data_IF_758050290103
#
_entry.id   IF_758050290103
#
_cell.length_a   1.000
_cell.length_b   1.000
_cell.length_c   1.000
_cell.angle_alpha   90.00
_cell.angle_beta   90.00
_cell.angle_gamma   90.00
#
_symmetry.space_group_name_H-M   'P 1'
#
loop_
_entity.id
_entity.type
_entity.pdbx_description
1 polymer ?
#
# COMPACT_ATOMS: atom_id res chain seq x y z
N UNK A 1 3.75 -13.73 9.06
CA UNK A 1 3.46 -12.27 8.93
C UNK A 1 3.01 -12.30 7.62
N UNK A 2 2.41 -12.81 6.49
CA UNK A 2 1.59 -12.79 5.46
C UNK A 2 0.26 -12.43 5.71
N UNK A 3 -0.98 -12.40 6.83
CA UNK A 3 -2.09 -11.60 7.05
C UNK A 3 -1.86 -10.43 6.98
N UNK A 4 -0.97 -9.31 7.19
CA UNK A 4 -1.21 -7.71 6.69
C UNK A 4 -1.01 -7.32 5.64
N UNK A 5 -0.65 -8.03 5.02
CA UNK A 5 -1.17 -7.45 3.70
C UNK A 5 -1.76 -7.97 2.61
N UNK A 6 -2.20 -9.19 3.31
CA UNK A 6 -3.80 -10.16 2.99
C UNK A 6 -4.75 -8.93 2.84
N UNK A 7 -4.92 -8.40 3.75
CA UNK A 7 -6.31 -7.52 3.86
C UNK A 7 -6.17 -6.12 3.54
N UNK A 8 -5.49 -5.39 3.47
CA UNK A 8 -5.01 -3.95 2.69
C UNK A 8 -4.85 -3.75 1.58
N UNK A 9 -4.07 -4.55 0.91
CA UNK A 9 -3.73 -4.39 -1.29
C UNK A 9 -4.59 -5.23 -1.31
N UNK A 10 -5.32 -4.00 -2.27
CA UNK A 10 -5.69 -4.85 -3.66
C UNK A 10 -4.87 -4.87 -4.89
N UNK A 11 -4.72 -6.16 -5.67
CA UNK A 11 -3.58 -6.33 -6.18
C UNK A 11 -3.89 -6.01 -7.56
N UNK A 12 -2.94 -5.83 -8.15
CA UNK A 12 -3.61 -5.80 -10.03
C UNK A 12 -3.35 -7.34 -10.56
N UNK A 13 -4.17 -7.98 -11.71
CA UNK A 13 -4.14 -9.33 -12.32
C UNK A 13 -2.72 -9.07 -13.15
N UNK A 14 -2.34 -8.65 -13.28
CA UNK A 14 -0.49 -8.41 -14.28
C UNK A 14 -0.17 -8.82 -12.92
N UNK A 15 1.12 -9.54 -13.60
CA UNK A 15 2.06 -9.92 -12.90
C UNK A 15 3.55 -8.99 -14.18
N UNK A 16 3.11 -8.09 -14.68
CA UNK A 16 4.11 -7.48 -15.34
C UNK A 16 4.66 -6.46 -14.70
N UNK A 17 5.12 -6.06 -14.06
CA UNK A 17 6.20 -5.00 -13.03
C UNK A 17 6.48 -3.38 -13.95
N UNK A 18 6.30 -3.77 -15.41
CA UNK A 18 6.88 -2.36 -16.34
C UNK A 18 5.59 -1.73 -16.77
N UNK A 19 4.37 -2.93 -16.54
CA UNK A 19 2.83 -2.45 -16.74
C UNK A 19 1.64 -1.96 -15.17
N UNK A 20 2.59 -2.44 -14.17
CA UNK A 20 1.40 -2.38 -13.45
C UNK A 20 1.96 -0.86 -12.47
N UNK A 21 0.79 -0.40 -11.89
CA UNK A 21 1.18 1.01 -10.83
C UNK A 21 0.64 0.53 -9.87
N UNK A 22 0.90 1.20 -8.88
CA UNK A 22 0.45 0.66 -7.28
C UNK A 22 0.15 2.22 -6.62
N UNK A 23 -1.05 2.70 -6.65
CA UNK A 23 -1.67 3.77 -6.26
C UNK A 23 -1.72 3.86 -4.46
N UNK A 24 -1.31 4.51 -3.43
CA UNK A 24 -1.10 4.78 -2.22
C UNK A 24 -2.62 6.01 -1.81
N UNK A 25 -3.36 5.50 -1.71
CA UNK A 25 -4.69 6.33 -1.11
C UNK A 25 -5.20 6.79 0.42
N UNK A 26 -5.04 7.97 0.73
CA UNK A 26 -5.07 7.91 2.13
C UNK A 26 -6.68 7.25 2.51
N UNK A 27 -6.71 6.52 3.32
CA UNK A 27 -8.20 6.29 4.10
C UNK A 27 -8.48 5.03 2.97
N UNK A 28 -9.14 4.28 3.87
CA UNK A 28 -9.91 2.72 3.63
C UNK A 28 -11.57 3.49 2.91
N UNK A 29 -12.37 4.86 2.87
CA UNK A 29 -13.02 4.86 2.68
C UNK A 29 -12.52 5.76 1.12
N UNK A 30 -11.80 6.43 0.68
CA UNK A 30 -10.98 6.33 -0.75
C UNK A 30 -10.58 5.40 -1.34
N UNK A 31 -9.90 4.46 -0.52
CA UNK A 31 -9.33 3.00 -1.17
C UNK A 31 -10.79 2.51 -1.56
N UNK A 32 -11.81 2.15 -1.26
CA UNK A 32 -12.95 1.18 -1.77
C UNK A 32 -13.70 2.41 -2.88
N UNK A 33 -12.99 3.53 -2.89
CA UNK A 33 -13.50 4.39 -4.46
C UNK A 33 -12.83 4.12 -5.07
N UNK A 34 -11.02 3.78 -5.44
CA UNK A 34 -10.11 3.82 -5.72
C UNK A 34 -10.37 2.33 -6.60
N UNK A 35 -10.28 1.21 -5.43
CA UNK A 35 -10.74 -0.08 -5.83
C UNK A 35 -12.03 -0.45 -6.82
N UNK A 36 -12.84 0.33 -6.61
CA UNK A 36 -14.25 -0.05 -7.47
C UNK A 36 -13.73 0.92 -8.77
N UNK A 37 -13.19 1.99 -9.00
CA UNK A 37 -12.69 2.69 -10.26
C UNK A 37 -11.70 2.20 -11.06
N UNK A 38 -10.44 1.53 -10.39
CA UNK A 38 -9.63 1.29 -11.23
C UNK A 38 -9.39 0.04 -12.52
N UNK A 39 -8.78 0.24 -13.14
CA UNK A 39 -8.35 -1.08 -14.43
C UNK A 39 -8.03 -1.54 -13.26
N UNK A 40 -8.73 -2.74 -13.29
CA UNK A 40 -7.83 -3.73 -12.25
C UNK A 40 -7.01 -4.65 -12.76
N UNK A 41 -6.76 -5.00 -14.36
CA UNK A 41 -5.72 -5.46 -14.80
C UNK A 41 -4.43 -4.93 -14.44
N UNK A 42 -3.99 -3.81 -14.30
CA UNK A 42 -2.74 -3.14 -14.25
C UNK A 42 -2.54 -2.24 -13.03
N UNK A 43 -3.75 -1.63 -12.10
CA UNK A 43 -3.34 -0.75 -11.35
C UNK A 43 -4.16 -1.58 -10.14
N UNK A 44 -2.99 -1.46 -8.62
CA UNK A 44 -3.24 -2.01 -7.72
C UNK A 44 -3.28 -1.01 -6.07
N UNK A 45 -4.39 -1.31 -5.78
CA UNK A 45 -4.42 -0.08 -4.34
C UNK A 45 -4.26 -0.37 -3.33
N UNK A 46 -3.46 0.58 -2.58
CA UNK A 46 -3.23 0.22 -1.30
C UNK A 46 -3.48 1.89 -0.26
N UNK A 47 -4.69 1.23 0.53
CA UNK A 47 -5.12 2.45 1.60
C UNK A 47 -3.94 2.08 2.81
N UNK A 48 -3.80 3.69 3.05
CA UNK A 48 -2.94 3.69 4.27
C UNK A 48 -3.65 4.50 5.11
N UNK A 49 -3.60 4.25 6.47
CA UNK A 49 -4.13 4.62 7.51
C UNK A 49 -3.72 5.83 7.99
N UNK A 50 -4.12 7.25 8.32
CA UNK A 50 -3.83 7.92 8.84
C UNK A 50 -2.58 8.76 8.55
N UNK A 51 -1.81 9.61 9.51
CA UNK A 51 -0.21 10.47 9.31
C UNK A 51 0.55 9.27 8.90
N UNK A 52 1.20 8.84 8.27
CA UNK A 52 2.86 8.09 7.75
C UNK A 52 3.87 9.08 8.83
N UNK A 53 4.66 8.46 9.66
CA UNK A 53 5.40 8.53 10.49
C UNK A 53 6.41 9.90 9.60
N UNK A 54 6.69 10.48 10.36
CA UNK A 54 8.04 11.47 9.43
C UNK A 54 9.38 11.08 9.49
N UNK A 55 9.66 10.44 8.43
CA UNK A 55 11.19 9.23 8.28
C UNK A 55 12.34 10.27 8.24
N UNK A 56 12.15 11.57 8.35
CA UNK A 56 13.38 12.61 7.92
C UNK A 56 14.20 12.75 10.17
N UNK A 57 12.50 12.36 10.54
CA UNK A 57 12.51 12.72 12.34
C UNK A 57 13.12 11.99 12.86
N UNK A 58 12.67 10.56 12.19
CA UNK A 58 12.39 9.49 13.00
C UNK A 58 13.86 9.04 13.11
N UNK A 59 13.60 7.58 13.82
CA UNK A 59 15.90 6.84 14.20
C UNK A 59 15.10 5.26 13.27
N UNK A 60 16.14 5.12 12.26
CA UNK A 60 15.47 3.95 11.63
C UNK A 60 14.50 2.42 11.69
N UNK A 61 15.09 2.46 13.53
CA UNK A 61 14.31 1.26 14.62
C UNK A 61 12.89 1.99 14.52
N UNK A 62 12.66 3.19 14.41
CA UNK A 62 11.06 3.26 15.01
C UNK A 62 10.57 3.45 13.32
N UNK A 63 11.33 3.50 12.09
CA UNK A 63 10.39 3.40 11.05
C UNK A 63 10.40 2.11 10.41
N UNK A 64 11.11 1.13 11.08
CA UNK A 64 10.72 -0.33 10.71
C UNK A 64 9.65 -1.07 11.53
N UNK A 65 9.34 -0.21 12.46
CA UNK A 65 8.52 -0.92 13.69
C UNK A 65 7.04 -0.17 12.78
N UNK A 66 6.67 0.81 12.32
CA UNK A 66 5.82 1.22 11.59
C UNK A 66 5.16 0.39 10.77
N UNK A 67 3.80 -0.04 10.90
CA UNK A 67 3.20 -0.90 10.62
C UNK A 67 3.07 -0.47 8.90
N UNK A 68 2.25 0.98 8.50
CA UNK A 68 2.32 1.44 7.45
C UNK A 68 3.27 1.17 6.58
N UNK A 69 4.49 1.62 6.82
CA UNK A 69 6.18 1.35 6.21
C UNK A 69 6.05 -0.03 5.84
N UNK A 70 6.03 -0.92 6.83
CA UNK A 70 6.27 -2.29 6.80
C UNK A 70 5.48 -2.66 5.39
N UNK A 71 4.12 -1.83 5.42
CA UNK A 71 3.03 -2.89 4.68
C UNK A 71 3.36 -1.98 3.43
N UNK A 72 3.66 -1.18 3.76
CA UNK A 72 4.44 -0.49 1.56
C UNK A 72 5.70 -0.90 1.53
N UNK A 73 6.74 -1.30 2.52
CA UNK A 73 7.93 -2.59 1.93
C UNK A 73 7.43 -3.77 1.53
N UNK A 74 6.78 -4.19 1.89
CA UNK A 74 6.16 -5.34 1.43
C UNK A 74 5.21 -5.55 0.07
N UNK A 75 4.75 -4.43 0.13
CA UNK A 75 3.83 -4.54 -1.33
C UNK A 75 4.66 -4.16 -2.28
N UNK A 76 5.48 -3.10 -2.14
CA UNK A 76 6.47 -3.04 -3.53
C UNK A 76 7.24 -4.11 -3.12
N UNK A 77 7.83 -5.10 -2.39
CA UNK A 77 8.68 -6.44 -2.24
C UNK A 77 9.64 -6.45 -3.16
#
# INVERSE_FOLDING_TARGET
DKGLLSGKLTPAQSKNPAKNELYLVEGDSAGGSAKQGRDRKFQAILPLRGKVINTAKAKMADILKNEEINTMIYTIG
#
